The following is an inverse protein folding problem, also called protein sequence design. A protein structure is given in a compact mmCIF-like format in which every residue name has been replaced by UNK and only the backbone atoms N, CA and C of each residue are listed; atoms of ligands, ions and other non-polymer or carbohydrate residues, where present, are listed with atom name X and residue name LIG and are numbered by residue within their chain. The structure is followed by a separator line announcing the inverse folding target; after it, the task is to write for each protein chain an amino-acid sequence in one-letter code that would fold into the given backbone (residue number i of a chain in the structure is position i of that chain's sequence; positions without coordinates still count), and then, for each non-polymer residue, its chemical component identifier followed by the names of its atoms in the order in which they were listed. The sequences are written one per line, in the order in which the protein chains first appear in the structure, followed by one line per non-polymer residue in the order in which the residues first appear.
data_IF_858695054424
#
_entry.id   IF_858695054424
#
_cell.length_a   1.000
_cell.length_b   1.000
_cell.length_c   1.000
_cell.angle_alpha   90.00
_cell.angle_beta   90.00
_cell.angle_gamma   90.00
#
_symmetry.space_group_name_H-M   'P 1'
#
loop_
_entity.id
_entity.type
_entity.pdbx_description
1 polymer ?
#
# COMPACT_ATOMS: atom_id res chain seq x y z
N UNK A 1 -12.53 -18.28 11.24
CA UNK A 1 -12.75 -17.46 12.45
C UNK A 1 -12.08 -15.87 12.30
N UNK A 2 -12.76 -14.70 12.36
CA UNK A 2 -12.15 -13.34 11.86
C UNK A 2 -11.12 -12.60 12.69
N UNK A 3 -9.74 -12.70 12.53
CA UNK A 3 -9.17 -12.54 13.51
C UNK A 3 -8.89 -10.56 13.51
N UNK A 4 -9.45 -10.19 14.82
CA UNK A 4 -9.77 -8.61 15.43
C UNK A 4 -9.05 -8.41 15.82
N UNK A 5 -7.74 -7.08 14.39
CA UNK A 5 -7.09 -6.69 15.70
C UNK A 5 -7.51 -5.47 16.22
N UNK A 6 -6.97 -5.43 17.03
CA UNK A 6 -7.69 -4.20 18.36
C UNK A 6 -7.89 -2.69 17.69
N UNK A 7 -8.96 -2.27 17.91
CA UNK A 7 -9.77 -1.24 16.54
C UNK A 7 -9.63 -1.52 15.36
N UNK A 8 -10.11 -2.38 15.06
CA UNK A 8 -10.31 -2.26 13.23
C UNK A 8 -11.43 -3.11 13.17
N UNK A 9 -11.95 -2.54 11.92
CA UNK A 9 -13.40 -3.46 12.60
C UNK A 9 -13.49 -4.28 10.57
N UNK A 10 -13.86 -5.85 10.46
CA UNK A 10 -13.81 -6.69 9.27
C UNK A 10 -15.10 -6.95 8.78
N UNK A 11 -15.30 -6.43 8.04
CA UNK A 11 -16.62 -6.57 7.36
C UNK A 11 -16.47 -7.75 6.40
N UNK A 12 -17.87 -8.44 6.32
CA UNK A 12 -17.69 -9.73 5.78
C UNK A 12 -17.72 -9.59 4.17
N UNK A 13 -16.73 -10.03 3.30
CA UNK A 13 -16.35 -9.87 2.25
C UNK A 13 -17.80 -9.76 0.66
N UNK A 14 -18.64 -9.39 -0.26
CA UNK A 14 -19.43 -9.05 -1.36
C UNK A 14 -19.12 -10.34 -2.07
N UNK A 15 -19.90 -10.84 -2.97
CA UNK A 15 -19.34 -11.63 -3.66
C UNK A 15 -18.47 -10.96 -5.24
N UNK A 16 -18.83 -9.84 -4.82
CA UNK A 16 -18.32 -9.09 -5.91
C UNK A 16 -16.95 -8.39 -5.49
N UNK A 17 -16.82 -8.53 -4.29
CA UNK A 17 -15.45 -8.22 -4.10
C UNK A 17 -13.92 -8.53 -4.86
N UNK A 18 -12.91 -7.67 -4.64
CA UNK A 18 -11.88 -7.96 -5.91
C UNK A 18 -10.34 -7.98 -5.00
N UNK A 19 -9.77 -8.86 -4.83
CA UNK A 19 -8.49 -8.74 -4.33
C UNK A 19 -7.70 -7.97 -4.86
N UNK A 20 -6.43 -7.84 -4.05
CA UNK A 20 -5.02 -6.82 -4.83
C UNK A 20 -4.35 -7.87 -5.41
N UNK A 21 -4.63 -7.84 -6.61
CA UNK A 21 -3.67 -8.32 -7.56
C UNK A 21 -1.98 -7.82 -7.71
N UNK A 22 -0.89 -8.72 -8.08
CA UNK A 22 0.56 -7.98 -8.75
C UNK A 22 0.37 -7.12 -9.86
N UNK A 23 -0.40 -6.99 -10.59
CA UNK A 23 -0.38 -6.37 -12.01
C UNK A 23 -0.83 -5.40 -11.58
N UNK A 24 -2.55 -5.17 -10.85
CA UNK A 24 -2.71 -3.32 -10.31
C UNK A 24 -1.48 -2.88 -9.66
N UNK A 25 -0.78 -3.52 -8.55
CA UNK A 25 0.35 -2.76 -8.00
C UNK A 25 1.43 -2.17 -9.22
N UNK A 26 1.89 -3.11 -9.85
CA UNK A 26 2.81 -2.65 -10.95
C UNK A 26 1.81 -1.09 -11.66
N UNK A 27 0.81 -1.18 -12.44
CA UNK A 27 0.42 -0.81 -12.80
C UNK A 27 0.11 0.80 -12.39
N UNK A 28 -0.34 0.36 -11.26
CA UNK A 28 -0.49 1.87 -10.78
C UNK A 28 0.49 2.59 -9.77
N UNK A 29 1.59 1.60 -9.35
CA UNK A 29 3.38 2.32 -8.95
C UNK A 29 3.38 2.71 -10.26
N UNK A 30 3.37 2.38 -11.41
CA UNK A 30 3.88 3.11 -13.16
C UNK A 30 3.11 4.55 -13.66
N UNK A 31 2.01 3.96 -13.12
CA UNK A 31 1.19 5.41 -13.31
C UNK A 31 1.02 6.50 -12.62
N UNK A 32 1.61 6.21 -11.25
CA UNK A 32 1.98 7.61 -10.70
C UNK A 32 3.43 8.22 -10.91
N UNK A 33 4.44 7.01 -11.51
CA UNK A 33 5.76 7.76 -11.61
C UNK A 33 6.90 7.08 -10.36
N UNK A 34 6.27 6.41 -9.66
CA UNK A 34 6.32 5.81 -8.20
C UNK A 34 7.52 4.61 -8.58
N UNK A 35 8.34 4.47 -7.55
CA UNK A 35 9.20 2.89 -7.48
C UNK A 35 8.58 1.90 -6.83
N UNK A 36 8.04 0.76 -7.90
CA UNK A 36 7.03 -0.26 -7.12
C UNK A 36 7.72 -0.49 -5.48
N UNK A 37 9.07 -0.87 -5.54
CA UNK A 37 9.27 -1.25 -4.00
C UNK A 37 8.85 -0.13 -2.83
N UNK A 38 8.45 1.38 -3.27
CA UNK A 38 8.08 1.96 -2.78
C UNK A 38 6.68 2.02 -1.99
N UNK A 39 5.80 1.74 -3.26
CA UNK A 39 4.61 1.37 -3.06
C UNK A 39 4.05 0.20 -2.54
N UNK A 40 5.09 -0.75 -2.43
CA UNK A 40 4.88 -2.34 -1.80
C UNK A 40 5.14 -1.76 0.07
N UNK A 41 5.98 -1.25 -0.22
CA UNK A 41 6.37 -0.69 1.11
C UNK A 41 5.67 -0.31 2.23
N UNK A 42 4.76 0.69 1.75
CA UNK A 42 4.30 1.82 2.13
C UNK A 42 2.83 0.71 2.51
N UNK A 43 2.47 0.08 1.45
CA UNK A 43 1.12 -1.00 1.54
C UNK A 43 1.21 -2.03 2.81
N UNK A 44 2.53 -2.53 2.82
CA UNK A 44 3.02 -3.60 3.83
C UNK A 44 3.57 -2.63 5.46
N UNK A 45 3.60 -1.54 5.39
CA UNK A 45 3.55 -0.53 6.59
C UNK A 45 2.41 -0.36 7.06
N UNK A 46 1.20 0.01 6.15
CA UNK A 46 -0.46 0.25 6.19
C UNK A 46 -0.86 -0.97 7.09
N UNK A 47 0.09 -1.89 6.27
CA UNK A 47 -1.05 -3.43 6.48
C UNK A 47 -2.16 -3.40 6.62
N UNK A 48 -2.96 -3.17 6.27
CA UNK A 48 -4.49 -3.21 5.67
C UNK A 48 -5.22 -4.32 5.27
N UNK A 49 -6.56 -4.42 5.33
CA UNK A 49 -7.11 -5.60 4.25
C UNK A 49 -7.92 -4.89 3.61
N UNK A 50 -8.48 -6.01 2.68
CA UNK A 50 -10.11 -5.83 2.39
C UNK A 50 -11.05 -5.76 3.46
N UNK A 51 -12.22 -5.18 3.32
CA UNK A 51 -13.16 -4.87 4.00
C UNK A 51 -12.67 -4.43 5.43
N UNK A 52 -11.75 -3.90 5.50
CA UNK A 52 -11.23 -3.50 6.73
C UNK A 52 -11.37 -2.16 6.77
N UNK A 53 -11.83 -1.52 8.13
CA UNK A 53 -12.44 -0.14 8.09
C UNK A 53 -11.22 0.08 9.68
N UNK A 54 -10.26 0.78 9.76
CA UNK A 54 -9.84 1.36 11.45
C UNK A 54 -10.13 2.71 11.32
N UNK A 55 -10.76 2.84 12.74
CA UNK A 55 -11.79 4.18 13.16
C UNK A 55 -9.93 5.32 13.88
N UNK A 56 -9.94 6.12 13.48
CA UNK A 56 -9.17 7.42 14.24
C UNK A 56 -10.07 8.20 14.93
N UNK A 57 -9.08 8.71 15.95
CA UNK A 57 -9.91 9.26 17.39
C UNK A 57 -10.50 10.85 16.83
N UNK A 58 -10.53 11.17 15.73
CA UNK A 58 -10.59 12.17 14.92
C UNK A 58 -12.42 11.65 14.19
N UNK A 59 -12.93 10.48 14.36
CA UNK A 59 -14.38 10.31 13.96
C UNK A 59 -14.14 9.44 12.38
N UNK A 60 -13.09 10.12 11.59
CA UNK A 60 -12.90 9.56 10.29
C UNK A 60 -12.23 8.21 10.78
N UNK A 61 -12.43 7.38 9.57
CA UNK A 61 -11.77 5.77 9.12
C UNK A 61 -10.53 5.65 8.21
N UNK A 62 -9.34 4.97 8.29
CA UNK A 62 -8.40 4.66 7.29
C UNK A 62 -9.40 3.06 6.95
N UNK A 63 -9.24 2.78 5.67
CA UNK A 63 -10.13 1.74 4.90
C UNK A 63 -9.18 1.19 4.11
N UNK A 64 -8.94 -0.24 3.63
CA UNK A 64 -8.33 -1.38 3.09
C UNK A 64 -7.41 -1.15 3.55
N UNK A 65 -6.57 -2.01 2.24
CA UNK A 65 -4.90 -2.11 2.12
C UNK A 65 -4.42 -1.36 2.26
N UNK A 66 -4.03 0.10 1.31
CA UNK A 66 -3.79 1.02 1.38
C UNK A 66 -3.57 2.56 2.78
N UNK A 67 -4.99 1.92 3.64
CA UNK A 67 -5.40 2.25 4.80
C UNK A 67 -5.60 3.82 3.86
N UNK A 68 -7.24 4.16 3.20
CA UNK A 68 -6.80 5.43 2.62
C UNK A 68 -8.23 6.17 3.72
N UNK A 69 -7.81 7.27 4.20
CA UNK A 69 -8.97 7.72 5.30
C UNK A 69 -9.92 8.61 4.26
N UNK A 70 -10.97 8.31 5.37
CA UNK A 70 -12.36 8.89 4.50
C UNK A 70 -12.64 10.17 4.67
N UNK A 71 -11.63 11.16 4.87
CA UNK A 71 -11.30 12.61 5.22
C UNK A 71 -11.04 13.00 3.28
N UNK A 72 -10.89 11.81 2.02
CA UNK A 72 -10.56 12.21 0.91
C UNK A 72 -11.80 11.71 0.49
N UNK A 73 -12.91 11.17 0.45
CA UNK A 73 -14.50 10.68 -0.06
C UNK A 73 -14.80 12.15 -0.44
N UNK A 74 -14.75 12.99 -0.57
CA UNK A 74 -15.60 14.14 -1.02
C UNK A 74 -15.04 14.36 -2.58
N UNK A 75 -13.61 14.37 -2.59
CA UNK A 75 -12.53 14.43 -3.19
C UNK A 75 -12.87 13.79 -4.23
N UNK A 76 -12.28 12.33 -3.72
CA UNK A 76 -12.55 11.03 -4.82
C UNK A 76 -14.18 10.97 -5.14
N UNK A 77 -14.89 11.31 -4.67
CA UNK A 77 -16.82 11.44 -4.79
C UNK A 77 -16.61 12.23 -5.98
N UNK A 78 -16.20 13.09 -6.36
CA UNK A 78 -15.73 14.63 -7.34
C UNK A 78 -15.88 13.97 -8.44
N UNK A 79 -14.05 13.45 -8.20
CA UNK A 79 -13.43 12.39 -9.13
C UNK A 79 -13.53 11.89 -10.27
N UNK A 80 -14.06 10.58 -9.39
CA UNK A 80 -14.92 9.64 -10.29
C UNK A 80 -16.75 9.95 -10.62
N UNK A 81 -17.08 11.09 -10.53
CA UNK A 81 -18.38 11.46 -10.49
C UNK A 81 -19.13 10.47 -9.28
N UNK A 82 -19.12 9.57 -8.56
CA UNK A 82 -20.11 8.73 -7.74
C UNK A 82 -20.08 9.13 -6.62
N UNK A 83 -21.31 8.80 -5.60
CA UNK A 83 -21.21 8.67 -4.76
C UNK A 83 -20.25 8.89 -3.29
N UNK A 84 -19.98 9.36 -2.33
CA UNK A 84 -19.36 9.04 -0.90
C UNK A 84 -19.14 7.33 -0.75
N UNK A 85 -20.79 7.02 -0.60
CA UNK A 85 -20.52 5.88 -0.15
C UNK A 85 -20.25 4.78 -1.16
N UNK A 86 -20.52 5.02 -2.20
CA UNK A 86 -19.97 3.93 -3.54
C UNK A 86 -18.30 4.43 -3.52
N UNK A 87 -17.46 5.40 -3.25
CA UNK A 87 -16.26 5.30 -2.77
C UNK A 87 -15.69 4.66 -2.11
N UNK A 88 -16.67 4.57 -0.64
CA UNK A 88 -16.16 4.20 0.19
C UNK A 88 -16.13 2.77 0.33
N UNK A 89 -17.06 2.01 -0.56
CA UNK A 89 -17.86 0.58 -0.88
C UNK A 89 -16.45 -0.46 -1.56
N UNK A 90 -15.94 0.99 -3.00
CA UNK A 90 -14.90 0.53 -3.63
C UNK A 90 -13.44 0.43 -2.98
N UNK A 91 -13.37 1.26 -2.21
CA UNK A 91 -11.92 1.16 -0.93
C UNK A 91 -12.26 0.12 -0.37
N UNK A 92 -13.08 -0.32 0.43
CA UNK A 92 -13.41 -1.58 1.26
C UNK A 92 -12.89 -2.60 0.63
N UNK A 93 -13.56 -2.90 -0.72
CA UNK A 93 -13.72 -3.80 -1.31
C UNK A 93 -13.13 -4.31 -2.97
N UNK A 94 -12.85 -3.19 -3.81
CA UNK A 94 -11.87 -3.17 -4.61
C UNK A 94 -10.61 -2.88 -4.22
N UNK A 95 -9.39 -4.28 -4.24
CA UNK A 95 -8.04 -4.03 -3.80
C UNK A 95 -7.56 -3.04 -4.42
N UNK A 96 -7.56 -3.29 -6.03
CA UNK A 96 -7.08 -2.39 -7.17
C UNK A 96 -7.24 -1.15 -7.24
N UNK A 97 -8.32 -0.49 -6.98
CA UNK A 97 -9.03 0.50 -6.42
C UNK A 97 -8.61 1.30 -5.44
N UNK A 98 -8.50 0.71 -4.13
CA UNK A 98 -8.02 0.96 -2.95
C UNK A 98 -6.06 0.89 -3.23
N UNK A 99 -5.48 0.16 -4.26
CA UNK A 99 -3.87 0.70 -4.83
C UNK A 99 -4.00 2.01 -5.13
N UNK A 100 -5.09 1.86 -6.30
CA UNK A 100 -4.61 3.12 -7.17
C UNK A 100 -5.23 4.75 -6.51
N UNK A 101 -5.93 4.26 -5.52
CA UNK A 101 -6.33 6.01 -4.65
C UNK A 101 -5.06 6.00 -3.72
N UNK A 102 -4.82 4.73 -2.98
CA UNK A 102 -3.57 4.92 -2.38
C UNK A 102 -2.15 5.98 -3.18
N UNK A 103 -1.92 4.98 -4.15
CA UNK A 103 -0.68 5.36 -5.14
C UNK A 103 -0.72 6.99 -5.33
N UNK A 104 -1.74 7.45 -6.00
CA UNK A 104 -2.28 8.67 -6.71
C UNK A 104 -2.08 9.29 -5.19
N UNK A 105 -2.72 9.17 -4.01
CA UNK A 105 -2.47 9.96 -2.57
C UNK A 105 -0.95 10.56 -2.39
N UNK A 106 0.00 9.18 -2.50
CA UNK A 106 1.43 9.28 -2.11
C UNK A 106 2.07 9.86 -3.31
N UNK A 107 1.49 9.95 -4.61
CA UNK A 107 2.13 10.77 -5.67
C UNK A 107 1.79 12.28 -5.25
N UNK A 108 0.60 12.76 -4.62
CA UNK A 108 0.10 14.10 -4.20
C UNK A 108 1.09 14.31 -3.01
N UNK A 109 0.68 13.87 -2.15
CA UNK A 109 2.16 14.20 -1.10
C UNK A 109 2.93 14.23 -1.74
N UNK A 110 3.97 13.78 -2.18
CA UNK A 110 5.31 13.77 -2.34
C UNK A 110 5.26 14.89 -3.85
N UNK A 111 4.72 14.99 -4.32
CA UNK A 111 4.46 16.77 -4.93
C UNK A 111 4.43 17.89 -4.43
N UNK A 112 3.04 17.46 -3.15
CA UNK A 112 3.34 18.66 -2.70
C UNK A 112 4.45 18.88 -1.56
N UNK A 113 5.66 17.92 -0.99
CA UNK A 113 6.81 18.01 -0.82
C UNK A 113 7.73 18.24 -1.67
N UNK A 114 7.81 18.74 -2.76
CA UNK A 114 8.72 19.56 -3.61
C UNK A 114 9.03 18.12 -4.07
N UNK A 115 8.65 17.23 -4.51
CA UNK A 115 9.38 15.90 -5.13
C UNK A 115 10.08 14.98 -3.62
N UNK A 116 9.95 15.53 -2.48
CA UNK A 116 10.79 14.28 -1.99
C UNK A 116 9.77 13.42 -0.79
N UNK A 117 10.08 12.61 -1.81
CA UNK A 117 9.53 11.00 -1.18
C UNK A 117 9.49 10.73 -0.36
N UNK A 118 10.56 10.82 1.02
CA UNK A 118 10.05 10.74 2.47
C UNK A 118 9.16 11.80 3.45
N UNK A 119 9.59 12.97 3.08
CA UNK A 119 8.29 13.67 3.66
C UNK A 119 7.29 13.46 2.89
N UNK A 120 6.92 12.87 1.72
CA UNK A 120 5.59 12.82 0.98
C UNK A 120 4.72 11.50 1.85
N UNK A 121 6.13 10.69 1.84
CA UNK A 121 5.72 8.91 2.87
C UNK A 121 5.02 9.53 4.19
N UNK A 122 6.10 10.33 4.64
CA UNK A 122 5.55 10.47 6.01
C UNK A 122 3.87 11.46 6.18
N UNK A 123 3.88 12.51 5.36
CA UNK A 123 2.76 13.77 5.30
C UNK A 123 1.56 12.17 4.52
N UNK A 124 1.41 10.95 4.28
CA UNK A 124 0.74 10.23 3.82
C UNK A 124 -0.05 9.81 5.04
N UNK A 125 0.73 9.69 6.16
CA UNK A 125 0.57 8.79 7.31
C UNK A 125 0.26 9.70 8.65
N UNK A 126 1.08 10.74 8.52
CA UNK A 126 0.47 12.08 9.64
C UNK A 126 1.57 13.13 9.33
N UNK A 127 0.27 14.15 9.80
CA UNK A 127 0.67 15.60 9.76
C UNK A 127 1.78 15.67 10.61
N UNK A 128 1.43 15.20 11.99
CA UNK A 128 2.03 15.42 13.31
C UNK A 128 3.55 14.50 12.89
N UNK A 129 4.50 15.79 13.14
CA UNK A 129 5.99 15.38 13.55
C UNK A 129 6.77 14.00 13.65
N UNK A 130 6.13 13.80 15.00
CA UNK A 130 6.70 12.30 15.79
C UNK A 130 6.30 11.10 14.65
N UNK A 131 4.59 11.10 14.82
CA UNK A 131 4.66 10.09 14.07
C UNK A 131 4.77 9.77 12.74
N UNK A 132 4.66 10.73 12.21
CA UNK A 132 5.53 11.06 10.49
C UNK A 132 6.73 10.05 10.53
N UNK A 133 7.67 10.98 11.18
CA UNK A 133 8.73 10.42 11.19
C UNK A 133 9.04 8.66 11.42
N UNK A 134 8.26 8.32 12.55
CA UNK A 134 8.35 6.88 13.22
C UNK A 134 7.69 6.15 12.19
N UNK A 135 7.01 6.84 10.97
CA UNK A 135 5.90 5.94 10.17
C UNK A 135 7.14 6.44 8.95
N UNK A 136 8.00 6.57 8.84
CA UNK A 136 9.35 7.07 7.25
C UNK A 136 10.01 5.83 7.38
N UNK A 137 10.68 5.48 9.30
CA UNK A 137 11.39 4.88 9.42
C UNK A 137 10.91 3.70 9.86
N UNK A 138 9.54 3.17 9.30
CA UNK A 138 9.08 1.70 9.13
C UNK A 138 8.88 1.52 7.71
N UNK A 139 8.53 2.41 7.05
CA UNK A 139 9.01 2.11 5.64
C UNK A 139 10.10 1.94 5.07
N UNK A 140 10.95 2.34 5.84
CA UNK A 140 12.50 2.52 5.11
C UNK A 140 12.79 1.49 5.62
N UNK A 141 12.92 0.54 7.22
CA UNK A 141 13.15 -0.80 7.04
C UNK A 141 12.50 -1.79 6.67
N UNK A 142 11.11 -1.58 6.00
CA UNK A 142 10.54 -2.53 5.47
C UNK A 142 10.72 -2.96 3.74
N UNK A 143 11.51 -1.55 3.41
CA UNK A 143 11.95 -1.43 1.62
C UNK A 143 13.28 -1.89 1.56
N UNK A 144 14.20 -2.04 3.19
CA UNK A 144 15.57 -2.29 3.14
C UNK A 144 15.18 -4.19 3.04
N UNK A 145 14.48 -4.97 3.73
CA UNK A 145 14.31 -5.61 3.88
C UNK A 145 13.65 -6.77 2.53
N UNK A 146 12.83 -5.71 2.14
CA UNK A 146 12.29 -6.06 0.81
C UNK A 146 13.69 -6.72 -0.57
N UNK A 147 14.16 -5.55 -0.28
CA UNK A 147 15.20 -5.61 -1.10
C UNK A 147 16.85 -5.98 -1.05
N UNK A 148 16.94 -6.76 0.33
CA UNK A 148 17.93 -7.41 0.97
C UNK A 148 17.13 -9.23 0.48
N UNK A 149 16.23 -9.25 0.96
CA UNK A 149 15.31 -10.74 -0.23
C UNK A 149 15.59 -11.27 -0.81
N UNK A 150 15.55 -9.78 -2.08
CA UNK A 150 15.24 -9.64 -3.70
C UNK A 150 16.72 -10.27 -3.92
N UNK A 151 18.00 -9.77 -3.13
CA UNK A 151 19.42 -10.14 -3.48
C UNK A 151 19.74 -11.50 -2.95
N UNK A 152 19.12 -11.68 -1.87
CA UNK A 152 19.57 -13.23 -1.61
C UNK A 152 18.86 -14.28 -2.61
N UNK A 153 17.53 -13.87 -2.99
CA UNK A 153 16.84 -14.95 -3.83
C UNK A 153 17.37 -15.28 -5.13
N UNK A 154 17.90 -13.86 -5.78
CA UNK A 154 19.02 -13.71 -6.74
C UNK A 154 20.34 -14.58 -6.34
N UNK A 155 20.77 -14.77 -6.15
CA UNK A 155 22.18 -15.12 -5.18
C UNK A 155 21.93 -16.61 -5.65
N UNK A 156 21.02 -17.14 -4.63
CA UNK A 156 20.71 -18.31 -4.70
C UNK A 156 20.18 -19.00 -5.57
N UNK A 157 19.64 -18.57 -6.72
CA UNK A 157 19.15 -18.64 -7.96
C UNK A 157 20.69 -18.96 -9.04
N UNK A 158 21.67 -18.03 -8.97
CA UNK A 158 23.16 -18.17 -9.71
C UNK A 158 23.77 -19.53 -8.91
N UNK A 159 23.88 -19.70 -7.78
CA UNK A 159 24.66 -20.75 -7.16
C UNK A 159 24.13 -21.64 -8.01
N UNK A 160 23.03 -21.80 -7.74
CA UNK A 160 21.64 -23.44 -8.26
C UNK A 160 21.76 -23.58 -9.55
N UNK A 161 22.32 -22.47 -10.36
CA UNK A 161 21.96 -22.49 -12.02
C UNK A 161 23.56 -23.12 -11.99
N UNK A 162 25.07 -22.79 -11.73
CA UNK A 162 26.59 -23.16 -11.60
C UNK A 162 26.52 -24.33 -10.65
N UNK A 163 25.67 -24.80 -9.80
CA UNK A 163 25.81 -26.07 -8.99
C UNK A 163 25.05 -27.36 -10.66
N UNK A 164 23.85 -26.78 -11.25
CA UNK A 164 23.54 -27.89 -12.55
C UNK A 164 24.59 -27.77 -13.10
N UNK A 165 25.43 -26.82 -13.78
CA UNK A 165 25.76 -26.69 -15.04
C UNK A 165 27.16 -27.48 -14.71
N UNK A 166 27.77 -27.61 -13.70
CA UNK A 166 29.12 -28.69 -13.04
C UNK A 166 28.70 -30.25 -13.09
N UNK A 167 27.25 -30.30 -12.57
CA UNK A 167 26.51 -31.61 -12.57
C UNK A 167 26.27 -32.59 -13.84
N UNK A 168 26.34 -31.81 -15.02
CA UNK A 168 26.08 -31.81 -16.54
C UNK A 168 27.45 -31.88 -17.06
N UNK A 169 28.33 -31.76 -16.83
CA UNK A 169 30.09 -31.31 -17.24
C UNK A 169 31.20 -33.12 -16.87
N UNK A 170 30.91 -33.68 -15.81
CA UNK A 170 30.92 -34.80 -15.02
C UNK A 170 30.15 -36.42 -15.70
#
# INVERSE_FOLDING_TARGET
MVEVRPGRVQYPMPEWARPVTPQCVVQEASRQSLELVKVLAVMKAEGGRLGEYSPNGNGSYDIGPMQVNTIHLPELSKTYGIPEAAVSRLLAYDGCFNVAVGAWLLRKRTNEAAGDFWYGIGRYHSAAKPDRNRYILRVHRIMVSMVNARKNTARKGVAAAHARQRAQST
#
